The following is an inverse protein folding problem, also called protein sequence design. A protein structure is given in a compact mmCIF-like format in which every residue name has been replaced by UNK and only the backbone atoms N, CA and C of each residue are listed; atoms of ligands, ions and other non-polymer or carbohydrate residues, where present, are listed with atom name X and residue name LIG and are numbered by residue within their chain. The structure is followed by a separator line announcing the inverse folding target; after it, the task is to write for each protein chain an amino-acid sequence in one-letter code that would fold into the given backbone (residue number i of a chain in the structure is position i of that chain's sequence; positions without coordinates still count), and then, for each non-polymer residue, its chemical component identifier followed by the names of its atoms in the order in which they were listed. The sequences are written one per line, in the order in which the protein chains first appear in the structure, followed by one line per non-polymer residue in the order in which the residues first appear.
data_IF_497415543625
#
_entry.id   IF_497415543625
#
_cell.length_a   1.000
_cell.length_b   1.000
_cell.length_c   1.000
_cell.angle_alpha   90.00
_cell.angle_beta   90.00
_cell.angle_gamma   90.00
#
_symmetry.space_group_name_H-M   'P 1'
#
loop_
_entity.id
_entity.type
_entity.pdbx_description
1 polymer ?
#
# COMPACT_ATOMS: atom_id res chain seq x y z
N UNK A 1 3.83 8.63 -10.09
CA UNK A 1 4.77 8.85 -10.43
C UNK A 1 5.62 8.66 -11.43
N UNK A 2 5.91 7.70 -12.07
CA UNK A 2 6.00 7.83 -13.49
C UNK A 2 5.47 8.87 -14.85
N UNK A 3 5.26 9.99 -14.44
CA UNK A 3 4.17 10.55 -15.20
C UNK A 3 5.37 10.97 -16.28
N UNK A 4 6.74 11.38 -15.74
CA UNK A 4 7.40 11.97 -16.69
C UNK A 4 7.98 11.36 -17.86
N UNK A 5 8.09 9.74 -17.17
CA UNK A 5 8.83 8.96 -18.05
C UNK A 5 7.90 8.58 -18.85
N UNK A 6 6.54 8.48 -19.00
CA UNK A 6 5.61 8.33 -19.58
C UNK A 6 5.46 8.94 -21.09
N UNK A 7 5.13 10.35 -20.40
CA UNK A 7 5.70 11.32 -21.30
C UNK A 7 6.99 11.49 -22.29
N UNK A 8 7.97 10.96 -21.81
CA UNK A 8 9.35 11.26 -22.16
C UNK A 8 9.21 10.12 -23.44
N UNK A 9 7.95 9.05 -23.95
CA UNK A 9 7.64 8.10 -24.71
C UNK A 9 8.19 8.93 -25.91
N UNK A 10 6.99 10.17 -25.97
CA UNK A 10 7.23 11.42 -27.28
C UNK A 10 8.15 11.33 -27.33
N UNK A 11 8.94 12.10 -26.25
CA UNK A 11 10.20 12.75 -26.58
C UNK A 11 10.18 13.54 -25.49
N UNK A 12 12.41 13.83 -25.36
CA UNK A 12 12.80 14.09 -24.27
C UNK A 12 11.81 15.72 -23.74
N UNK A 13 11.50 15.66 -23.06
CA UNK A 13 10.17 16.79 -22.02
C UNK A 13 11.21 17.63 -20.61
N UNK A 14 11.21 18.73 -20.41
CA UNK A 14 11.66 19.53 -19.44
C UNK A 14 10.71 18.66 -18.05
N UNK A 15 11.12 18.06 -16.35
CA UNK A 15 10.40 16.99 -15.91
C UNK A 15 9.62 18.10 -15.35
N UNK A 16 8.34 17.55 -15.10
CA UNK A 16 7.17 18.50 -14.49
C UNK A 16 6.60 17.76 -13.45
N UNK A 17 7.73 16.65 -12.19
CA UNK A 17 7.20 16.14 -11.19
C UNK A 17 8.48 16.61 -10.25
N UNK A 18 8.50 16.95 -8.89
CA UNK A 18 9.27 16.52 -8.42
C UNK A 18 8.63 15.33 -6.97
N UNK A 19 9.58 14.43 -6.98
CA UNK A 19 9.33 13.38 -5.96
C UNK A 19 10.04 13.32 -4.60
N UNK A 20 9.07 12.83 -3.82
CA UNK A 20 8.89 12.81 -2.27
C UNK A 20 8.34 11.34 -2.19
N UNK A 21 9.19 10.63 -0.61
CA UNK A 21 8.85 9.15 -0.32
C UNK A 21 8.58 9.56 1.19
N UNK A 22 7.77 8.96 1.26
CA UNK A 22 7.07 9.25 2.82
C UNK A 22 6.95 7.33 3.15
N UNK A 23 7.43 7.12 4.72
CA UNK A 23 7.41 5.79 5.30
C UNK A 23 6.44 5.92 6.32
N UNK A 24 5.71 4.93 6.58
CA UNK A 24 5.09 4.23 8.02
C UNK A 24 5.52 3.22 8.80
N UNK A 25 5.21 3.09 9.91
CA UNK A 25 5.97 1.96 10.85
C UNK A 25 4.70 1.29 11.46
N UNK A 26 4.08 0.06 11.47
CA UNK A 26 3.44 -1.05 11.78
C UNK A 26 4.01 -0.95 13.19
N UNK A 27 2.92 -0.88 14.60
CA UNK A 27 2.61 -1.64 15.83
C UNK A 27 1.71 -2.74 15.92
N UNK A 28 2.00 -3.76 16.86
CA UNK A 28 0.62 -4.32 18.06
C UNK A 28 -0.17 -2.80 18.31
N UNK A 29 -1.15 -3.06 18.20
CA UNK A 29 -2.44 -2.15 19.42
C UNK A 29 -1.84 -2.29 20.52
N UNK A 30 -1.48 -3.05 21.24
CA UNK A 30 -0.93 -3.02 23.15
C UNK A 30 0.34 -2.42 23.04
N UNK A 31 1.23 -1.95 21.90
CA UNK A 31 2.43 -1.21 22.09
C UNK A 31 2.02 -0.09 22.21
N UNK A 32 0.98 0.68 21.17
CA UNK A 32 0.83 2.20 21.25
C UNK A 32 -0.77 1.88 20.57
N UNK A 33 -1.57 2.43 22.31
CA UNK A 33 -3.17 1.48 22.31
C UNK A 33 -3.36 3.00 21.75
N UNK A 34 -3.97 3.64 20.78
CA UNK A 34 -4.29 5.05 20.66
C UNK A 34 -5.75 4.81 20.34
N UNK A 35 -7.09 5.19 21.06
CA UNK A 35 -7.86 4.58 20.86
C UNK A 35 -9.06 5.76 19.25
N UNK A 36 -8.23 7.02 19.20
CA UNK A 36 -8.66 7.50 18.10
C UNK A 36 -7.42 7.84 16.90
N UNK A 37 -7.35 8.40 15.75
CA UNK A 37 -6.56 9.17 15.23
C UNK A 37 -5.97 10.19 16.22
N UNK A 38 -4.53 10.01 16.31
CA UNK A 38 -3.70 11.29 17.31
C UNK A 38 -2.84 12.24 16.12
N UNK A 39 -3.19 13.12 15.96
CA UNK A 39 -2.52 14.18 15.23
C UNK A 39 -1.38 14.51 15.78
N UNK A 40 0.01 14.53 16.05
CA UNK A 40 1.36 14.67 16.50
C UNK A 40 2.09 16.02 15.70
N UNK A 41 2.13 16.89 16.07
CA UNK A 41 2.99 18.27 15.87
C UNK A 41 4.96 17.73 16.10
N UNK A 42 6.02 17.20 14.77
CA UNK A 42 7.03 17.35 14.61
C UNK A 42 7.97 18.61 15.08
N UNK A 43 9.09 17.98 15.69
CA UNK A 43 10.19 19.80 15.80
C UNK A 43 10.05 20.70 14.70
N UNK A 44 10.14 20.10 13.57
CA UNK A 44 10.52 20.54 12.17
C UNK A 44 9.16 21.57 11.99
N UNK A 45 8.05 21.28 12.81
CA UNK A 45 6.58 21.55 12.51
C UNK A 45 5.87 20.83 11.68
N UNK A 46 6.25 19.79 11.01
CA UNK A 46 5.49 18.81 10.05
C UNK A 46 4.21 18.09 11.12
N UNK A 47 3.80 17.86 10.56
CA UNK A 47 2.28 16.72 11.39
C UNK A 47 2.47 15.18 10.69
N UNK A 48 2.79 14.16 11.70
CA UNK A 48 2.56 12.80 11.73
C UNK A 48 1.66 12.43 12.62
N UNK A 49 0.72 11.63 11.91
CA UNK A 49 -0.31 10.49 12.81
C UNK A 49 0.08 9.51 13.61
N UNK A 50 -0.56 9.22 13.96
CA UNK A 50 -0.86 7.89 14.42
C UNK A 50 -2.03 7.53 14.80
N UNK A 51 -2.27 6.22 14.19
CA UNK A 51 -3.92 5.00 13.53
C UNK A 51 -3.75 4.30 13.86
N UNK A 52 -5.08 3.95 14.70
CA UNK A 52 -5.40 2.28 14.99
C UNK A 52 -5.94 1.65 14.02
N UNK A 53 -6.04 0.54 13.54
CA UNK A 53 -6.88 0.10 12.71
C UNK A 53 -6.32 -1.28 13.39
N UNK A 54 -7.45 -2.13 14.02
CA UNK A 54 -7.83 -3.03 14.30
C UNK A 54 -6.73 -3.78 15.62
N UNK A 55 -5.82 -4.88 15.56
CA UNK A 55 -5.15 -5.01 16.28
C UNK A 55 -3.87 -4.57 16.04
N UNK A 56 -3.83 -3.21 15.19
CA UNK A 56 -2.72 -2.83 14.79
C UNK A 56 -2.84 -0.88 14.75
N UNK A 57 -1.52 -0.46 15.40
CA UNK A 57 -1.01 1.13 14.79
C UNK A 57 -0.54 1.37 14.05
N UNK A 58 -0.75 2.31 13.20
CA UNK A 58 0.67 2.66 12.27
C UNK A 58 0.79 4.08 12.84
N UNK A 59 2.26 4.63 12.21
CA UNK A 59 2.76 6.17 12.41
C UNK A 59 3.31 6.75 11.27
N UNK A 60 2.64 7.56 11.21
CA UNK A 60 3.55 8.15 9.99
C UNK A 60 3.33 9.73 9.81
N UNK A 61 3.70 10.13 8.75
CA UNK A 61 4.69 9.82 7.71
C UNK A 61 5.68 11.06 8.01
N UNK A 62 7.23 10.48 7.21
CA UNK A 62 8.10 11.03 6.67
C UNK A 62 7.86 12.01 5.33
N UNK A 63 8.82 13.11 4.72
CA UNK A 63 8.62 13.30 3.95
C UNK A 63 10.06 14.19 3.04
N UNK A 64 11.03 13.13 2.79
CA UNK A 64 11.80 13.17 2.08
C UNK A 64 11.65 13.51 0.31
N UNK A 65 12.83 14.55 -0.03
CA UNK A 65 13.05 14.60 -1.23
C UNK A 65 13.64 13.28 -2.27
N UNK A 66 12.97 12.36 -2.78
CA UNK A 66 13.50 11.22 -3.15
C UNK A 66 13.70 11.02 -4.98
N UNK A 67 14.62 11.56 -5.81
CA UNK A 67 14.48 11.82 -7.02
C UNK A 67 13.94 10.21 -7.92
N UNK A 68 14.16 9.20 -7.57
CA UNK A 68 14.02 8.15 -7.77
C UNK A 68 13.04 7.91 -8.00
N UNK A 69 11.89 6.71 -9.17
CA UNK A 69 10.22 6.47 -9.05
C UNK A 69 10.12 5.17 -9.11
N UNK A 70 11.09 4.60 -8.14
CA UNK A 70 11.41 3.24 -7.17
C UNK A 70 9.74 2.40 -6.97
N UNK A 71 9.63 1.25 -7.59
CA UNK A 71 8.08 0.48 -6.81
C UNK A 71 8.52 0.21 -5.66
N UNK A 72 8.99 -0.10 -4.89
CA UNK A 72 9.42 -0.39 -3.18
C UNK A 72 10.73 0.64 -2.90
N UNK A 73 9.96 1.87 -2.26
CA UNK A 73 11.56 2.85 -2.06
C UNK A 73 12.15 2.37 -0.75
N UNK A 74 13.21 2.28 -0.67
CA UNK A 74 13.99 2.03 0.54
C UNK A 74 13.57 2.79 1.76
N UNK A 75 13.74 2.22 2.84
CA UNK A 75 13.34 2.64 4.23
C UNK A 75 14.61 2.73 5.20
N UNK A 76 14.63 4.07 5.18
CA UNK A 76 16.51 4.23 5.98
C UNK A 76 15.83 4.34 8.06
N UNK A 77 17.30 3.64 8.31
CA UNK A 77 17.47 4.32 10.22
C UNK A 77 17.28 5.84 10.28
N UNK A 78 16.84 6.52 9.28
CA UNK A 78 16.42 7.99 9.75
C UNK A 78 15.41 8.40 9.69
N UNK A 79 14.51 7.75 8.74
CA UNK A 79 12.79 8.07 8.87
C UNK A 79 12.59 6.86 10.15
N UNK A 80 13.09 5.87 10.52
CA UNK A 80 12.43 4.85 11.64
C UNK A 80 13.23 5.44 12.89
N UNK A 81 13.77 6.33 13.04
CA UNK A 81 14.93 7.67 13.89
C UNK A 81 13.50 8.74 14.37
N UNK A 82 13.47 9.47 13.03
CA UNK A 82 12.36 10.01 13.35
C UNK A 82 11.26 10.23 13.66
N UNK A 83 10.66 9.31 13.26
CA UNK A 83 8.75 8.98 13.43
C UNK A 83 9.28 8.34 14.87
N UNK A 84 10.07 7.80 15.02
CA UNK A 84 10.04 6.90 16.86
C UNK A 84 10.34 8.56 17.66
N UNK A 85 11.25 9.20 17.64
CA UNK A 85 11.12 10.38 18.57
C UNK A 85 10.38 11.13 18.33
N UNK A 86 9.87 11.61 17.44
CA UNK A 86 8.55 12.21 17.36
C UNK A 86 7.44 11.47 17.88
N UNK A 87 6.93 10.21 18.02
CA UNK A 87 6.21 10.01 18.94
C UNK A 87 6.57 9.87 20.43
N UNK A 88 7.51 9.09 20.58
CA UNK A 88 8.33 9.85 22.16
C UNK A 88 7.86 10.83 22.87
N UNK A 89 7.98 12.02 22.15
CA UNK A 89 7.61 13.14 22.65
C UNK A 89 6.43 13.23 22.90
N UNK A 90 5.61 13.31 22.16
CA UNK A 90 4.07 12.86 22.56
C UNK A 90 3.42 12.30 23.49
N UNK A 91 3.93 10.85 23.55
CA UNK A 91 3.44 9.41 24.06
C UNK A 91 4.44 9.23 24.57
N UNK A 92 5.30 9.39 26.14
CA UNK A 92 6.42 9.10 26.52
C UNK A 92 6.40 7.63 27.04
N UNK A 93 5.22 7.32 27.39
CA UNK A 93 5.01 5.83 27.81
C UNK A 93 4.59 5.00 26.88
N UNK A 94 4.64 5.62 25.62
CA UNK A 94 5.03 4.51 24.52
C UNK A 94 6.29 4.07 24.53
N UNK A 95 6.93 3.07 24.83
CA UNK A 95 8.18 2.40 24.80
C UNK A 95 8.38 1.76 23.73
N UNK A 96 8.02 2.58 22.61
CA UNK A 96 8.79 2.11 21.07
C UNK A 96 10.08 1.77 20.70
N UNK A 97 10.05 0.78 20.32
CA UNK A 97 11.90 0.55 19.23
C UNK A 97 11.67 -0.37 18.27
N UNK A 98 12.99 -0.52 17.44
CA UNK A 98 12.76 -1.20 16.59
C UNK A 98 12.52 -1.91 15.53
N UNK A 99 12.44 -2.88 16.84
CA UNK A 99 12.24 -4.08 17.36
C UNK A 99 11.25 -4.62 17.37
N UNK A 100 10.31 -3.36 17.60
CA UNK A 100 8.64 -3.69 17.30
C UNK A 100 7.89 -3.72 16.99
N UNK A 101 8.73 -3.44 15.56
CA UNK A 101 8.18 -2.93 14.27
C UNK A 101 7.19 -4.15 13.56
N UNK A 102 6.05 -4.49 13.44
CA UNK A 102 5.47 -5.28 12.82
C UNK A 102 5.84 -5.10 11.31
N UNK A 103 6.12 -4.01 10.48
CA UNK A 103 5.88 -3.88 9.51
C UNK A 103 5.93 -2.26 9.15
N UNK A 104 6.17 -2.14 7.67
CA UNK A 104 6.81 -0.62 7.07
C UNK A 104 7.03 -0.56 5.84
N UNK A 105 5.75 0.15 5.26
CA UNK A 105 5.39 1.00 3.95
C UNK A 105 6.24 1.97 3.89
N UNK A 106 6.59 2.15 2.79
CA UNK A 106 7.03 3.26 1.83
C UNK A 106 6.09 3.75 0.34
N UNK A 107 6.39 5.36 -0.28
CA UNK A 107 5.71 5.36 -1.27
C UNK A 107 6.30 6.89 -1.80
N UNK A 108 5.95 6.90 -2.66
CA UNK A 108 6.73 8.41 -3.94
C UNK A 108 5.50 8.64 -4.30
N UNK A 109 5.51 10.46 -3.44
CA UNK A 109 4.67 11.32 -4.09
C UNK A 109 5.05 12.06 -5.36
N UNK A 110 4.38 11.83 -6.17
CA UNK A 110 4.24 12.69 -7.26
C UNK A 110 4.09 13.84 -7.06
N UNK A 111 4.82 15.38 -6.50
CA UNK A 111 4.62 16.39 -7.00
C UNK A 111 4.69 17.61 -8.25
N UNK A 112 3.78 18.34 -8.56
CA UNK A 112 3.75 19.02 -9.21
C UNK A 112 5.14 19.94 -9.27
N UNK A 113 5.91 20.32 -9.96
CA UNK A 113 6.74 20.89 -9.47
C UNK A 113 8.22 20.90 -10.70
N UNK A 114 9.51 21.41 -11.25
CA UNK A 114 10.25 21.16 -12.02
C UNK A 114 11.02 20.63 -11.95
N UNK A 115 11.18 19.75 -11.10
CA UNK A 115 12.09 18.58 -10.99
C UNK A 115 13.58 18.82 -9.87
N UNK A 116 13.65 20.46 -9.56
CA UNK A 116 14.47 20.56 -9.04
C UNK A 116 13.78 20.23 -7.06
N UNK A 117 14.40 19.51 -6.42
CA UNK A 117 15.02 18.77 -5.62
C UNK A 117 14.44 20.19 -3.84
N UNK A 118 13.70 20.95 -4.40
CA UNK A 118 13.63 21.96 -3.47
C UNK A 118 12.22 21.59 -2.46
N UNK A 119 12.17 20.92 -1.28
CA UNK A 119 11.10 20.44 -0.69
C UNK A 119 10.45 22.38 -0.62
N UNK A 120 9.85 22.62 -1.49
CA UNK A 120 9.25 23.99 -1.04
C UNK A 120 8.39 23.81 -0.11
N UNK A 121 7.87 24.30 0.71
CA UNK A 121 7.10 24.25 1.76
C UNK A 121 5.94 25.04 0.86
N UNK A 122 5.58 24.93 -0.27
CA UNK A 122 5.19 25.35 -1.37
C UNK A 122 4.53 24.73 -2.66
N UNK A 123 5.06 23.63 -2.72
CA UNK A 123 5.23 22.47 -3.87
C UNK A 123 3.84 21.88 -3.72
N UNK A 124 3.25 22.41 -4.84
CA UNK A 124 1.37 22.32 -4.85
C UNK A 124 1.14 20.94 -4.88
N UNK A 125 0.24 20.68 -4.09
CA UNK A 125 -0.60 19.11 -3.48
C UNK A 125 -1.98 19.49 -4.60
N UNK A 126 -1.79 20.00 -5.30
CA UNK A 126 -2.94 20.03 -6.27
C UNK A 126 -2.43 19.45 -7.73
N UNK A 127 -3.62 18.81 -8.24
CA UNK A 127 -3.36 18.05 -9.73
C UNK A 127 -2.92 19.16 -10.60
N UNK A 128 -2.61 18.78 -11.44
CA UNK A 128 -2.58 19.45 -12.80
C UNK A 128 -2.46 18.39 -14.13
N UNK A 129 -3.59 18.73 -15.23
CA UNK A 129 -3.67 17.99 -15.85
C UNK A 129 -3.01 18.93 -17.25
N UNK A 130 -2.39 17.96 -17.93
CA UNK A 130 -1.46 18.58 -19.41
C UNK A 130 -1.89 17.53 -20.76
N UNK A 131 -2.13 18.55 -21.83
CA UNK A 131 -2.63 17.79 -23.49
C UNK A 131 -1.21 17.91 -23.83
N UNK A 132 -0.74 16.85 -24.33
CA UNK A 132 0.58 16.47 -25.49
C UNK A 132 0.28 17.03 -26.70
N UNK A 133 1.24 17.62 -27.26
CA UNK A 133 1.47 17.79 -28.36
C UNK A 133 0.11 16.75 -30.09
N UNK A 134 0.38 15.33 -29.58
CA UNK A 134 -0.09 14.30 -29.76
C UNK A 134 -1.31 13.51 -29.36
N UNK A 135 -1.61 14.60 -28.06
CA UNK A 135 -2.84 14.28 -27.35
C UNK A 135 -2.76 13.68 -26.44
N UNK A 136 -1.69 13.05 -25.56
CA UNK A 136 -1.81 12.53 -24.74
C UNK A 136 -2.47 13.40 -23.59
N UNK A 137 -3.37 12.84 -22.69
CA UNK A 137 -3.44 13.87 -21.60
C UNK A 137 -2.99 13.20 -20.44
N UNK A 138 -2.39 14.00 -19.85
CA UNK A 138 -1.40 13.52 -18.21
C UNK A 138 -1.73 14.12 -17.24
N UNK A 139 -1.82 13.07 -16.52
CA UNK A 139 -2.37 13.78 -14.59
C UNK A 139 -0.87 14.03 -13.65
N UNK A 140 -0.70 15.08 -13.60
CA UNK A 140 0.81 15.36 -12.40
C UNK A 140 -0.03 15.38 -10.78
N UNK A 141 0.82 15.39 -9.72
CA UNK A 141 -0.14 15.51 -8.25
C UNK A 141 -1.12 14.85 -8.09
N UNK A 142 -2.17 15.90 -7.25
CA UNK A 142 -3.58 15.38 -6.69
C UNK A 142 -3.27 14.51 -5.51
N UNK A 143 -4.79 14.17 -4.97
CA UNK A 143 -4.65 13.68 -3.96
C UNK A 143 -5.81 12.85 -3.98
N UNK A 144 -5.62 11.34 -3.22
CA UNK A 144 -6.18 10.33 -2.89
C UNK A 144 -7.99 10.80 -3.16
N UNK A 145 -8.21 11.79 -1.81
CA UNK A 145 -9.57 12.37 -1.66
C UNK A 145 -9.78 12.91 -2.73
N UNK A 146 -9.12 13.24 -3.20
CA UNK A 146 -9.82 14.16 -5.14
C UNK A 146 -10.19 13.29 -6.32
N UNK A 147 -9.65 11.75 -6.36
CA UNK A 147 -9.66 10.87 -6.74
C UNK A 147 -10.81 11.21 -8.42
N UNK A 148 -11.54 11.43 -7.29
CA UNK A 148 -12.71 10.77 -8.59
C UNK A 148 -13.64 12.58 -9.16
N UNK A 149 -12.92 13.36 -8.64
CA UNK A 149 -13.72 14.51 -9.63
C UNK A 149 -12.02 15.05 -10.27
N UNK A 150 -10.91 14.33 -10.01
CA UNK A 150 -10.18 14.23 -11.29
C UNK A 150 -10.26 13.24 -12.02
N UNK A 151 -10.69 12.33 -12.01
CA UNK A 151 -11.20 11.65 -12.88
C UNK A 151 -12.25 11.87 -13.69
N UNK A 152 -13.18 12.58 -13.67
CA UNK A 152 -14.41 13.54 -14.18
C UNK A 152 -13.96 14.72 -15.11
N UNK A 153 -12.89 15.28 -14.65
CA UNK A 153 -12.46 16.19 -15.27
C UNK A 153 -11.93 15.73 -16.57
N UNK A 154 -10.97 14.84 -16.30
CA UNK A 154 -9.99 13.83 -17.35
C UNK A 154 -11.18 13.30 -18.34
N UNK A 155 -12.47 12.28 -18.11
CA UNK A 155 -13.15 12.49 -18.92
C UNK A 155 -13.63 13.02 -19.71
N UNK A 156 -14.43 14.54 -19.07
CA UNK A 156 -14.88 15.77 -19.93
C UNK A 156 -14.03 16.66 -20.54
N UNK A 157 -12.79 16.44 -20.34
CA UNK A 157 -11.79 16.79 -21.56
C UNK A 157 -11.84 15.79 -22.55
N UNK A 158 -11.79 14.51 -22.19
CA UNK A 158 -11.61 13.62 -23.83
C UNK A 158 -13.24 13.66 -24.84
N UNK A 159 -14.44 13.91 -23.40
CA UNK A 159 -15.51 14.20 -24.19
C UNK A 159 -15.20 15.68 -25.20
N UNK A 160 -14.92 16.81 -24.60
CA UNK A 160 -14.93 17.88 -25.50
C UNK A 160 -13.94 18.17 -26.30
N UNK A 161 -12.56 16.74 -26.51
CA UNK A 161 -11.50 17.09 -27.06
C UNK A 161 -12.43 16.04 -28.78
N UNK A 162 -12.84 15.35 -28.37
CA UNK A 162 -13.45 14.63 -29.59
C UNK A 162 -15.36 14.53 -29.96
N UNK A 163 -15.66 15.78 -29.38
CA UNK A 163 -16.59 16.09 -29.75
C UNK A 163 -18.08 14.85 -29.11
N UNK A 164 -17.79 13.87 -28.53
CA UNK A 164 -18.55 12.78 -27.73
C UNK A 164 -19.84 13.67 -27.34
N UNK A 165 -20.86 12.54 -27.73
CA UNK A 165 -22.23 13.00 -26.83
C UNK A 165 -21.90 12.10 -25.43
N UNK A 166 -21.97 12.71 -24.25
CA UNK A 166 -22.03 11.74 -22.87
C UNK A 166 -23.09 12.09 -22.12
N UNK A 167 -23.47 11.10 -20.97
CA UNK A 167 -24.85 11.33 -19.88
C UNK A 167 -23.82 11.58 -19.10
N UNK A 168 -24.47 12.87 -18.41
CA UNK A 168 -24.52 13.50 -16.89
C UNK A 168 -23.45 12.23 -16.07
N UNK A 169 -22.51 13.37 -15.31
CA UNK A 169 -21.42 12.16 -14.51
C UNK A 169 -22.35 12.06 -13.69
N UNK A 170 -22.64 10.91 -12.98
CA UNK A 170 -23.03 9.95 -11.96
C UNK A 170 -22.05 9.48 -10.77
N UNK A 171 -20.63 9.64 -11.16
CA UNK A 171 -19.70 8.86 -10.03
C UNK A 171 -19.72 9.11 -8.52
N UNK A 172 -20.52 10.17 -8.30
CA UNK A 172 -20.57 10.74 -6.82
C UNK A 172 -21.93 10.05 -6.30
N UNK A 173 -22.39 9.44 -6.56
CA UNK A 173 -23.86 8.57 -6.17
C UNK A 173 -23.68 6.90 -6.35
N UNK A 174 -22.87 6.21 -6.95
CA UNK A 174 -22.45 5.26 -7.94
C UNK A 174 -21.28 4.26 -6.52
N UNK A 175 -21.71 3.61 -5.71
CA UNK A 175 -21.26 2.99 -4.94
C UNK A 175 -20.22 2.48 -5.38
N UNK A 176 -18.72 2.24 -4.97
CA UNK A 176 -18.43 0.79 -5.76
C UNK A 176 -17.93 -0.05 -4.98
N UNK A 177 -17.47 -1.47 -5.94
CA UNK A 177 -17.89 -2.79 -5.40
C UNK A 177 -17.56 -2.65 -3.90
N UNK A 178 -18.57 -3.71 -2.89
CA UNK A 178 -18.37 -3.51 -2.05
C UNK A 178 -18.92 -2.61 -0.70
N UNK A 179 -19.24 -1.41 -1.55
CA UNK A 179 -19.58 -0.26 -0.67
C UNK A 179 -21.24 -0.06 -1.04
N UNK A 180 -21.84 -0.27 -1.21
CA UNK A 180 -23.22 -0.56 -1.53
C UNK A 180 -24.27 -0.64 -0.25
N UNK A 181 -23.99 -1.45 0.69
CA UNK A 181 -24.52 -1.45 2.58
C UNK A 181 -22.97 -1.45 3.31
N UNK A 182 -23.33 -0.85 4.06
CA UNK A 182 -22.43 -1.34 5.46
C UNK A 182 -22.74 -2.92 6.18
N UNK A 183 -21.81 -3.31 6.80
CA UNK A 183 -21.40 -4.68 6.81
C UNK A 183 -20.90 -4.78 7.99
N UNK A 184 -21.79 -5.49 9.12
CA UNK A 184 -20.86 -5.55 10.69
C UNK A 184 -20.10 -6.74 10.75
N UNK A 185 -19.15 -6.52 11.89
CA UNK A 185 -18.72 -7.70 11.86
C UNK A 185 -19.46 -9.08 12.38
N UNK A 186 -20.17 -9.03 13.70
CA UNK A 186 -21.40 -10.05 13.72
C UNK A 186 -22.31 -10.36 13.17
N UNK A 187 -22.51 -9.94 12.21
CA UNK A 187 -23.35 -10.44 10.89
C UNK A 187 -22.74 -11.97 10.33
N UNK A 188 -21.60 -11.55 10.01
CA UNK A 188 -20.45 -12.89 9.52
C UNK A 188 -20.46 -13.90 9.90
N UNK A 189 -21.48 -14.84 9.42
CA UNK A 189 -21.51 -16.00 9.80
C UNK A 189 -19.84 -17.25 9.85
N UNK A 190 -19.31 -17.93 10.49
CA UNK A 190 -18.95 -18.75 10.23
C UNK A 190 -17.20 -18.36 10.61
N UNK A 191 -17.40 -16.92 11.11
CA UNK A 191 -15.99 -16.39 11.49
C UNK A 191 -16.75 -15.10 12.49
N UNK A 192 -15.65 -14.98 13.33
CA UNK A 192 -15.90 -14.09 14.90
C UNK A 192 -14.49 -13.48 14.78
N UNK A 193 -14.53 -12.32 15.93
CA UNK A 193 -13.96 -11.29 16.54
C UNK A 193 -12.73 -10.84 15.73
N UNK A 194 -11.26 -10.94 15.53
CA UNK A 194 -10.57 -9.86 14.73
C UNK A 194 -10.55 -10.25 13.28
N UNK A 195 -11.05 -11.50 12.98
CA UNK A 195 -10.97 -12.00 11.46
C UNK A 195 -12.13 -11.43 10.84
N UNK A 196 -13.42 -11.52 11.49
CA UNK A 196 -14.65 -10.63 11.39
C UNK A 196 -14.44 -9.38 11.13
N UNK A 197 -13.96 -8.19 11.82
CA UNK A 197 -13.73 -6.82 12.13
C UNK A 197 -13.26 -6.46 10.42
N UNK A 198 -11.80 -7.50 10.25
CA UNK A 198 -10.72 -7.54 9.16
C UNK A 198 -11.30 -7.74 8.01
N UNK A 199 -12.50 -8.80 7.54
CA UNK A 199 -13.29 -9.27 6.57
C UNK A 199 -14.59 -8.19 6.38
N UNK A 200 -15.21 -7.85 7.09
CA UNK A 200 -15.94 -6.48 7.06
C UNK A 200 -15.53 -4.81 6.61
N UNK A 201 -14.37 -4.57 7.23
CA UNK A 201 -13.57 -3.43 6.73
C UNK A 201 -13.47 -3.61 5.06
N UNK A 202 -12.13 -4.96 5.12
CA UNK A 202 -11.96 -5.11 3.91
C UNK A 202 -12.89 -5.10 2.80
N UNK A 203 -14.12 -6.16 2.77
CA UNK A 203 -14.51 -6.54 1.44
C UNK A 203 -16.09 -5.49 1.87
N UNK A 204 -16.29 -5.23 3.00
CA UNK A 204 -18.22 -4.55 2.91
C UNK A 204 -18.82 -5.30 2.72
N UNK A 205 -20.08 -5.50 1.65
CA UNK A 205 -20.86 -6.05 1.11
C UNK A 205 -20.39 -7.20 0.64
N UNK A 206 -19.40 -7.55 0.12
CA UNK A 206 -18.88 -8.93 -0.40
C UNK A 206 -18.57 -9.85 0.84
N UNK A 207 -18.45 -9.53 2.22
CA UNK A 207 -17.61 -10.01 2.88
C UNK A 207 -18.76 -11.30 3.78
N UNK A 208 -19.70 -11.13 3.61
CA UNK A 208 -20.69 -12.34 3.81
C UNK A 208 -20.49 -13.25 2.94
N UNK A 209 -20.09 -13.07 1.86
CA UNK A 209 -19.72 -14.30 0.45
C UNK A 209 -18.53 -15.10 0.77
N UNK A 210 -17.32 -14.13 1.17
CA UNK A 210 -16.04 -14.82 1.23
C UNK A 210 -16.06 -15.17 2.52
N UNK A 211 -16.99 -15.13 3.62
CA UNK A 211 -16.92 -15.62 4.92
C UNK A 211 -17.75 -16.48 4.41
N UNK A 212 -19.20 -16.87 3.82
CA UNK A 212 -19.16 -18.30 4.21
C UNK A 212 -18.63 -19.15 3.26
N UNK A 213 -17.78 -18.92 2.08
CA UNK A 213 -16.81 -19.43 1.36
C UNK A 213 -15.62 -20.15 2.26
N UNK A 214 -16.05 -19.77 3.49
CA UNK A 214 -14.73 -20.30 4.39
C UNK A 214 -14.88 -21.12 5.35
N UNK A 215 -16.13 -21.97 5.20
CA UNK A 215 -16.86 -22.97 5.69
C UNK A 215 -16.20 -24.26 5.17
N UNK A 216 -16.10 -24.02 3.88
CA UNK A 216 -15.57 -24.90 2.69
C UNK A 216 -14.26 -25.41 2.30
N UNK A 217 -13.42 -24.60 2.37
CA UNK A 217 -11.95 -23.98 2.35
C UNK A 217 -10.79 -23.97 3.25
N UNK A 218 -11.46 -22.99 4.26
CA UNK A 218 -10.58 -22.08 5.19
C UNK A 218 -10.37 -20.50 4.78
N UNK A 219 -10.87 -19.96 5.71
CA UNK A 219 -11.08 -18.65 5.74
C UNK A 219 -9.36 -18.01 4.51
N UNK A 220 -7.94 -18.27 4.78
CA UNK A 220 -6.61 -17.87 3.80
C UNK A 220 -7.34 -17.98 2.66
N UNK A 221 -7.72 -19.50 1.83
CA UNK A 221 -8.03 -19.81 0.56
C UNK A 221 -9.27 -18.89 0.29
N UNK A 222 -10.49 -18.70 0.53
CA UNK A 222 -11.63 -18.22 0.29
C UNK A 222 -11.26 -16.49 0.04
N UNK A 223 -9.94 -16.10 1.04
CA UNK A 223 -9.53 -14.59 0.80
C UNK A 223 -8.83 -15.39 -0.79
N UNK A 224 -7.75 -15.99 -0.49
CA UNK A 224 -7.26 -15.95 -2.13
C UNK A 224 -8.10 -15.99 -3.71
N UNK A 225 -9.11 -17.37 -3.49
CA UNK A 225 -10.36 -17.00 -4.29
C UNK A 225 -10.70 -15.89 -4.73
N UNK A 226 -11.39 -15.23 -3.64
CA UNK A 226 -12.31 -13.57 -3.92
C UNK A 226 -10.40 -12.91 -4.38
N UNK A 227 -9.58 -12.27 -4.31
CA UNK A 227 -8.57 -11.82 -4.70
C UNK A 227 -8.18 -12.45 -6.24
N UNK A 228 -7.81 -13.61 -6.47
CA UNK A 228 -8.03 -14.00 -8.01
C UNK A 228 -9.19 -14.03 -9.05
N UNK A 229 -10.34 -14.35 -8.72
CA UNK A 229 -11.33 -14.57 -9.44
C UNK A 229 -12.27 -13.05 -9.33
N UNK A 230 -12.27 -12.07 -8.59
CA UNK A 230 -12.82 -11.05 -8.55
C UNK A 230 -12.11 -9.98 -8.57
N UNK A 231 -11.27 -9.70 -8.09
CA UNK A 231 -9.90 -8.59 -7.75
C UNK A 231 -8.90 -8.98 -8.57
N UNK A 232 -8.81 -9.65 -9.63
CA UNK A 232 -7.39 -9.69 -10.89
C UNK A 232 -6.18 -9.68 -9.74
N UNK A 233 -5.70 -10.71 -8.89
CA UNK A 233 -4.66 -10.99 -8.68
C UNK A 233 -3.95 -12.31 -9.31
N UNK A 234 -2.82 -11.45 -9.93
CA UNK A 234 -2.02 -12.79 -11.14
C UNK A 234 -0.83 -12.91 -10.23
N UNK A 235 0.01 -12.15 -9.09
CA UNK A 235 0.91 -12.16 -8.10
C UNK A 235 0.54 -12.76 -6.86
N UNK A 236 1.59 -13.21 -6.05
CA UNK A 236 1.25 -13.68 -4.84
C UNK A 236 1.06 -12.31 -3.71
N UNK A 237 2.29 -11.39 -4.54
CA UNK A 237 2.28 -10.25 -3.86
C UNK A 237 1.12 -9.03 -3.89
N UNK A 238 0.12 -9.80 -4.96
CA UNK A 238 -0.92 -9.04 -5.49
C UNK A 238 -2.25 -9.14 -4.28
N UNK A 239 -1.68 -10.53 -3.51
CA UNK A 239 -3.17 -11.09 -2.43
C UNK A 239 -2.32 -10.64 -1.44
N UNK A 240 -0.80 -10.31 -1.27
CA UNK A 240 -0.41 -10.44 0.24
C UNK A 240 -0.37 -8.90 0.72
N UNK A 241 0.29 -8.05 -0.26
CA UNK A 241 0.07 -6.54 0.06
C UNK A 241 -0.76 -5.59 -0.08
N UNK A 242 -1.84 -5.79 -1.25
CA UNK A 242 -2.60 -4.67 -1.83
C UNK A 242 -3.72 -5.74 -1.28
N UNK A 243 -4.70 -7.28 -1.98
CA UNK A 243 -5.86 -7.36 -1.73
C UNK A 243 -6.17 -7.72 -0.05
N UNK A 244 -5.33 -8.45 0.33
CA UNK A 244 -5.58 -9.06 1.89
C UNK A 244 -4.73 -7.80 3.10
N UNK A 245 -4.05 -6.97 2.55
CA UNK A 245 -3.28 -6.38 3.82
C UNK A 245 -2.28 -7.15 4.50
N UNK A 246 -2.18 -8.13 4.58
CA UNK A 246 -0.86 -8.72 5.08
C UNK A 246 -0.10 -8.23 5.38
N UNK A 247 0.53 -7.61 4.34
CA UNK A 247 1.88 -7.65 4.37
C UNK A 247 2.07 -6.27 5.53
N UNK A 248 1.04 -5.76 5.69
CA UNK A 248 1.23 -4.66 6.66
C UNK A 248 0.48 -4.84 8.03
N UNK A 249 -0.74 -5.88 7.79
CA UNK A 249 -1.84 -5.55 9.18
C UNK A 249 -2.20 -6.95 9.52
N UNK A 250 -0.82 -8.10 9.48
CA UNK A 250 -1.23 -9.59 10.03
C UNK A 250 0.63 -9.66 10.85
N UNK A 251 -0.17 -10.46 11.76
CA UNK A 251 1.20 -11.44 12.71
C UNK A 251 2.53 -11.58 11.50
N UNK A 252 3.81 -11.00 12.22
CA UNK A 252 4.94 -11.06 11.26
C UNK A 252 4.71 -10.87 9.95
N UNK A 253 3.88 -9.77 9.53
CA UNK A 253 3.88 -9.44 8.15
C UNK A 253 3.03 -9.94 7.07
N UNK A 254 2.63 -11.77 7.64
CA UNK A 254 1.36 -12.13 7.07
C UNK A 254 3.26 -13.38 6.21
N UNK A 255 4.13 -13.00 6.70
CA UNK A 255 5.15 -13.84 6.35
C UNK A 255 4.72 -15.72 6.18
N UNK A 256 4.12 -15.83 7.84
CA UNK A 256 4.02 -17.50 7.88
C UNK A 256 2.54 -18.32 6.95
N UNK A 257 2.00 -17.22 5.99
CA UNK A 257 0.69 -17.53 5.47
C UNK A 257 1.11 -17.86 3.98
N UNK A 258 2.07 -17.38 3.69
CA UNK A 258 2.95 -16.94 2.10
C UNK A 258 2.76 -18.51 1.62
N UNK A 259 3.52 -19.10 2.33
CA UNK A 259 3.38 -20.83 0.90
C UNK A 259 1.80 -21.36 1.19
N UNK A 260 0.86 -21.48 1.83
CA UNK A 260 -0.92 -21.90 1.94
C UNK A 260 -1.00 -21.12 0.47
N UNK A 261 -1.09 -19.78 0.97
CA UNK A 261 -1.92 -18.86 -0.01
C UNK A 261 -1.10 -19.05 -1.37
N UNK A 262 -0.15 -18.99 -1.74
CA UNK A 262 0.71 -19.47 -2.67
C UNK A 262 0.30 -21.22 -3.01
N UNK A 263 0.33 -21.58 -2.59
CA UNK A 263 -0.64 -23.71 -3.11
C UNK A 263 -1.97 -23.33 -3.51
N UNK A 264 -2.87 -22.23 -3.14
CA UNK A 264 -3.99 -21.90 -3.43
C UNK A 264 -4.47 -20.85 -4.94
N UNK A 265 -3.45 -19.77 -4.94
CA UNK A 265 -3.19 -19.63 -5.94
C UNK A 265 -2.06 -20.26 -7.05
N UNK A 266 -1.37 -21.18 -7.01
CA UNK A 266 -0.88 -21.95 -7.89
C UNK A 266 -2.11 -22.67 -8.71
N UNK A 267 -2.57 -23.39 -7.82
CA UNK A 267 -3.92 -24.11 -8.33
C UNK A 267 -5.03 -23.45 -9.12
N UNK A 268 -5.17 -22.32 -8.77
CA UNK A 268 -6.15 -21.06 -9.86
C UNK A 268 -5.78 -20.62 -11.30
N UNK A 269 -3.82 -20.41 -10.85
CA UNK A 269 -3.57 -19.74 -11.76
C UNK A 269 -2.21 -20.80 -12.48
N UNK A 270 -2.50 -21.80 -12.38
CA UNK A 270 -1.76 -23.05 -12.74
C UNK A 270 -0.38 -22.95 -13.03
N UNK A 271 0.06 -22.04 -11.72
CA UNK A 271 1.80 -22.33 -11.46
C UNK A 271 2.67 -23.55 -11.22
N UNK A 272 3.38 -23.63 -11.90
CA UNK A 272 4.46 -24.97 -11.50
C UNK A 272 5.32 -24.08 -10.13
N UNK A 273 5.83 -25.54 -9.26
CA UNK A 273 7.02 -25.36 -8.29
C UNK A 273 7.72 -24.11 -8.04
N UNK A 274 8.02 -23.82 -9.52
CA UNK A 274 9.46 -22.68 -10.07
C UNK A 274 9.19 -21.61 -9.69
N UNK A 275 7.88 -20.96 -10.51
CA UNK A 275 6.85 -20.15 -10.44
C UNK A 275 6.64 -19.58 -8.64
N UNK A 276 5.87 -20.38 -8.40
CA UNK A 276 5.32 -20.73 -6.75
C UNK A 276 6.49 -20.14 -5.74
N UNK A 277 7.51 -20.78 -6.19
CA UNK A 277 8.71 -20.99 -4.56
C UNK A 277 9.54 -18.95 -5.78
N UNK A 278 9.55 -18.57 -6.65
CA UNK A 278 9.54 -17.33 -6.97
C UNK A 278 8.44 -16.28 -6.37
N UNK A 279 6.94 -16.32 -6.82
CA UNK A 279 6.54 -15.72 -5.92
C UNK A 279 6.53 -15.58 -4.30
N UNK A 280 6.73 -16.86 -3.72
CA UNK A 280 7.17 -16.74 -2.09
C UNK A 280 8.31 -15.80 -2.26
N UNK A 281 9.26 -16.40 -3.16
CA UNK A 281 10.34 -15.61 -2.38
C UNK A 281 10.38 -13.65 -2.98
N UNK A 282 9.80 -13.54 -3.94
CA UNK A 282 9.85 -12.03 -4.09
C UNK A 282 8.83 -11.81 -2.98
N UNK A 283 7.64 -12.07 -2.26
CA UNK A 283 7.66 -11.31 -1.03
C UNK A 283 8.10 -11.03 0.13
N UNK A 284 9.14 -12.51 0.27
CA UNK A 284 10.07 -12.34 1.54
C UNK A 284 11.16 -11.55 1.27
N UNK A 285 11.61 -11.28 -0.15
CA UNK A 285 12.81 -10.19 -0.45
C UNK A 285 12.45 -8.75 -0.29
N UNK A 286 10.67 -8.28 -1.07
CA UNK A 286 10.10 -6.95 -0.47
C UNK A 286 9.89 -6.86 1.32
N UNK A 287 9.91 -7.61 2.10
CA UNK A 287 9.92 -7.27 3.58
C UNK A 287 11.07 -7.42 4.43
N UNK A 288 12.15 -7.94 3.77
CA UNK A 288 13.55 -7.89 3.91
C UNK A 288 14.38 -6.97 3.17
N UNK A 289 14.02 -6.45 2.56
CA UNK A 289 14.25 -4.74 1.73
C UNK A 289 13.78 -3.71 2.31
N UNK A 290 12.47 -3.93 2.78
CA UNK A 290 11.80 -2.58 3.26
C UNK A 290 12.46 -2.36 4.99
N UNK A 291 13.18 -3.52 6.01
CA UNK A 291 13.88 -3.23 6.78
C UNK A 291 15.32 -3.22 6.48
N UNK A 292 16.07 -3.73 5.78
CA UNK A 292 17.52 -3.61 5.54
C UNK A 292 18.20 -2.10 5.74
N UNK A 293 17.38 -0.77 5.92
CA UNK A 293 18.21 0.69 6.45
C UNK A 293 18.01 0.65 7.67
N UNK A 294 17.55 -0.17 8.55
CA UNK A 294 17.37 0.03 10.30
C UNK A 294 17.02 -1.27 10.76
N UNK A 295 17.40 -2.39 10.19
CA UNK A 295 17.41 -3.95 10.96
C UNK A 295 18.92 -4.61 10.81
N UNK A 296 19.57 -4.30 11.19
CA UNK A 296 20.72 -5.09 11.13
C UNK A 296 20.49 -6.36 11.14
N UNK A 297 20.78 -7.07 10.33
CA UNK A 297 20.45 -8.72 10.27
C UNK A 297 21.40 -9.53 10.95
N UNK A 298 19.96 -9.81 11.96
CA UNK A 298 20.22 -10.94 12.81
C UNK A 298 20.26 -12.22 12.23
N UNK A 299 21.61 -12.51 12.30
CA UNK A 299 21.78 -13.91 11.19
C UNK A 299 21.88 -15.07 12.56
N UNK A 300 20.69 -15.58 12.46
CA UNK A 300 20.17 -16.98 13.26
C UNK A 300 19.34 -17.96 12.65
N UNK A 301 19.77 -18.86 12.02
CA UNK A 301 20.15 -20.38 11.68
C UNK A 301 20.03 -20.96 10.41
N UNK A 302 20.70 -21.43 9.96
CA UNK A 302 21.06 -22.70 9.26
C UNK A 302 20.44 -22.91 8.11
N UNK A 303 20.78 -22.75 7.14
CA UNK A 303 21.04 -23.40 6.01
C UNK A 303 22.78 -24.02 5.85
N UNK A 304 22.48 -24.97 5.45
CA UNK A 304 24.41 -25.12 4.86
C UNK A 304 24.07 -24.90 3.46
N UNK A 305 24.84 -23.66 3.26
CA UNK A 305 25.89 -24.04 1.29
C UNK A 305 26.70 -25.33 1.11
N UNK A 306 25.51 -25.98 0.68
CA UNK A 306 26.75 -26.89 -0.55
C UNK A 306 25.66 -27.23 -1.94
N UNK A 307 25.78 -25.89 -2.32
CA UNK A 307 25.77 -26.49 -4.38
C UNK A 307 26.31 -25.41 -4.70
N UNK A 308 28.18 -26.26 -4.69
CA UNK A 308 29.36 -25.47 -5.53
C UNK A 308 30.03 -26.11 -5.91
N UNK A 309 29.63 -27.32 -6.60
CA UNK A 309 30.88 -28.07 -7.59
C UNK A 309 30.38 -28.86 -8.35
N UNK A 310 29.73 -27.89 -9.67
CA UNK A 310 30.27 -28.92 -11.26
C UNK A 310 30.98 -28.45 -11.97
N UNK A 311 32.09 -29.58 -12.15
CA UNK A 311 33.55 -29.28 -12.86
C UNK A 311 33.83 -30.53 -13.50
#
# INVERSE_FOLDING_TARGET
PWVDEVCGLEGPQAPRLALSRGVHLVFNHADLPVRNTVVMRTPDGRRIFAVPLGQYTYIGTTDDYHPEFEYWPPVTEQDVSYLLSATRRVMPEASLSPEQIVSVWSGIRPLVGDGSGRASKELSRKDEVWTSPSGLLSVGGGKLSAYRAMAERVVDTVIENHDFTAKPCATAQVPLPGGETAVSADRLSGVEGAPAERLARLYGAEAPEVASSAGERGLLAAEVHQAVLREGALRLEDYWARRSSRAWFDHDAGLPVLTQAADVMANLLGWDDSRKATEINNCREIDRASRSGFQSATTSLGEADDYRAAS
#
